data_IF_621713428650
#
_entry.id   IF_621713428650
#
_cell.length_a   1.000
_cell.length_b   1.000
_cell.length_c   1.000
_cell.angle_alpha   90.00
_cell.angle_beta   90.00
_cell.angle_gamma   90.00
#
_symmetry.space_group_name_H-M   'P 1'
#
loop_
_entity.id
_entity.type
_entity.pdbx_description
1 polymer ?
#
# COMPACT_ATOMS: atom_id res chain seq x y z
N UNK A 1 2.72 -15.87 39.72
CA UNK A 1 2.10 -16.77 40.61
C UNK A 1 1.63 -16.00 42.23
N UNK A 2 2.57 -14.85 42.26
CA UNK A 2 2.47 -14.85 43.73
C UNK A 2 0.96 -13.50 44.03
N UNK A 3 0.46 -12.55 42.80
CA UNK A 3 -0.28 -11.56 42.79
C UNK A 3 -1.92 -13.03 42.51
N UNK A 4 -1.77 -14.01 41.96
CA UNK A 4 -3.11 -14.47 41.58
C UNK A 4 -3.37 -14.95 42.87
N UNK A 5 -2.26 -15.33 44.10
CA UNK A 5 -2.67 -15.92 45.38
C UNK A 5 -3.18 -14.78 45.93
N UNK A 6 -2.80 -13.19 45.86
CA UNK A 6 -3.13 -12.11 46.87
C UNK A 6 -4.31 -12.15 46.49
N UNK A 7 -4.47 -12.03 44.63
CA UNK A 7 -5.98 -11.84 44.79
C UNK A 7 -6.97 -12.49 44.93
N UNK A 8 -6.60 -13.97 45.00
CA UNK A 8 -7.35 -15.22 45.88
C UNK A 8 -7.49 -14.94 46.87
N UNK A 9 -6.95 -14.07 47.97
CA UNK A 9 -6.95 -13.64 49.23
C UNK A 9 -7.98 -12.95 49.88
N UNK A 10 -7.73 -11.52 48.66
CA UNK A 10 -8.71 -10.52 48.82
C UNK A 10 -9.84 -10.77 48.35
N UNK A 11 -10.01 -11.54 47.60
CA UNK A 11 -11.61 -11.79 46.79
C UNK A 11 -12.69 -12.84 48.30
N UNK A 12 -11.82 -13.84 48.91
CA UNK A 12 -11.87 -14.82 50.28
C UNK A 12 -12.41 -13.78 51.35
N UNK A 13 -11.16 -12.39 51.47
CA UNK A 13 -11.80 -11.62 52.75
C UNK A 13 -13.17 -10.70 52.58
N UNK A 14 -13.08 -10.52 51.33
CA UNK A 14 -14.66 -9.66 51.00
C UNK A 14 -15.69 -10.74 51.12
N UNK A 15 -15.60 -11.76 50.58
CA UNK A 15 -16.47 -12.97 51.08
C UNK A 15 -17.36 -13.61 51.63
N UNK A 16 -16.41 -13.13 53.12
CA UNK A 16 -16.27 -13.31 54.13
C UNK A 16 -17.31 -13.32 55.25
N UNK A 17 -16.72 -11.43 55.00
CA UNK A 17 -17.48 -9.93 55.80
C UNK A 17 -18.54 -10.14 55.29
N UNK A 18 -18.80 -10.19 54.05
CA UNK A 18 -20.45 -10.11 53.21
C UNK A 18 -21.81 -11.43 53.85
N UNK A 19 -20.88 -12.32 53.86
CA UNK A 19 -21.82 -13.82 54.94
C UNK A 19 -21.74 -13.11 56.61
N UNK A 20 -20.80 -12.83 56.99
CA UNK A 20 -21.27 -12.35 58.20
C UNK A 20 -22.40 -10.75 58.33
N UNK A 21 -22.15 -9.78 57.60
CA UNK A 21 -23.23 -8.92 57.67
C UNK A 21 -24.50 -9.38 57.23
N UNK A 22 -24.81 -10.95 56.46
CA UNK A 22 -25.86 -11.25 56.27
C UNK A 22 -26.50 -12.66 57.15
N UNK A 23 -25.88 -13.00 58.38
CA UNK A 23 -26.33 -13.71 59.01
C UNK A 23 -26.42 -15.31 58.81
N UNK A 24 -25.85 -15.95 57.93
CA UNK A 24 -25.43 -16.72 57.24
C UNK A 24 -24.48 -17.89 57.85
N UNK A 25 -25.15 -19.02 58.74
CA UNK A 25 -24.22 -19.71 58.88
C UNK A 25 -24.03 -20.71 57.79
N UNK A 26 -23.00 -20.48 56.62
CA UNK A 26 -22.88 -21.02 55.50
C UNK A 26 -21.72 -22.73 56.06
N UNK A 27 -21.69 -23.92 55.85
CA UNK A 27 -21.08 -24.70 55.90
C UNK A 27 -19.75 -24.48 54.35
N UNK A 28 -19.03 -23.82 55.14
CA UNK A 28 -17.41 -23.63 53.77
C UNK A 28 -17.68 -24.29 52.76
N UNK A 29 -17.42 -25.21 52.56
CA UNK A 29 -17.50 -26.33 51.55
C UNK A 29 -18.12 -26.53 50.39
N UNK A 30 -20.00 -26.42 50.95
CA UNK A 30 -20.84 -26.44 49.99
C UNK A 30 -21.26 -25.86 48.84
N UNK A 31 -20.75 -24.32 49.64
CA UNK A 31 -21.33 -23.22 48.57
C UNK A 31 -20.64 -22.90 47.81
N UNK A 32 -19.25 -23.22 48.20
CA UNK A 32 -18.13 -22.53 47.43
C UNK A 32 -17.86 -23.75 46.52
N UNK A 33 -18.40 -24.97 46.69
CA UNK A 33 -18.33 -25.68 45.55
C UNK A 33 -18.97 -25.68 43.63
N UNK A 34 -20.25 -25.29 44.90
CA UNK A 34 -21.65 -24.93 44.08
C UNK A 34 -21.27 -23.42 43.28
N UNK A 35 -20.80 -22.85 43.78
CA UNK A 35 -20.43 -21.61 43.02
C UNK A 35 -19.22 -21.73 42.13
N UNK A 36 -18.17 -22.28 42.38
CA UNK A 36 -16.96 -22.55 41.49
C UNK A 36 -17.56 -23.28 40.50
N UNK A 37 -18.68 -24.71 40.55
CA UNK A 37 -19.20 -25.39 39.42
C UNK A 37 -20.18 -24.55 38.40
N UNK A 38 -20.55 -23.25 39.51
CA UNK A 38 -21.37 -22.46 38.59
C UNK A 38 -20.72 -21.11 37.33
N UNK A 39 -19.58 -21.15 38.57
CA UNK A 39 -18.55 -20.16 37.54
C UNK A 39 -17.82 -20.77 36.76
N UNK A 40 -17.18 -22.18 36.22
CA UNK A 40 -16.50 -23.38 35.71
C UNK A 40 -17.48 -23.64 34.73
N UNK A 41 -19.15 -23.49 34.63
CA UNK A 41 -20.00 -24.07 33.57
C UNK A 41 -20.09 -22.40 33.25
N UNK A 42 -20.35 -21.33 33.94
CA UNK A 42 -20.41 -20.28 32.55
C UNK A 42 -18.84 -19.56 32.05
N UNK A 43 -17.98 -20.52 32.55
CA UNK A 43 -16.44 -20.28 31.50
C UNK A 43 -16.80 -20.89 30.37
N UNK A 44 -16.80 -22.21 31.05
CA UNK A 44 -17.39 -22.92 30.17
C UNK A 44 -18.30 -22.82 28.56
N UNK A 45 -19.57 -22.48 29.23
CA UNK A 45 -20.66 -21.54 28.27
C UNK A 45 -19.92 -20.21 27.25
N UNK A 46 -18.44 -19.27 27.74
CA UNK A 46 -18.45 -18.68 26.61
C UNK A 46 -16.80 -19.07 26.09
N UNK A 47 -16.11 -20.28 26.35
CA UNK A 47 -15.38 -20.79 25.13
C UNK A 47 -16.44 -21.89 24.45
N UNK A 48 -16.99 -22.47 24.78
CA UNK A 48 -17.68 -23.72 23.87
C UNK A 48 -19.20 -23.01 23.01
N UNK A 49 -19.32 -22.09 22.86
CA UNK A 49 -20.79 -21.42 21.58
C UNK A 49 -20.72 -20.36 20.68
N UNK A 50 -20.00 -20.68 19.62
CA UNK A 50 -20.05 -20.84 18.17
C UNK A 50 -19.58 -21.45 18.61
N UNK A 51 -19.70 -22.69 17.11
CA UNK A 51 -18.86 -24.04 16.82
C UNK A 51 -18.56 -22.65 15.63
N UNK A 52 -16.47 -22.88 15.46
CA UNK A 52 -15.87 -22.23 15.12
C UNK A 52 -16.08 -22.30 13.60
N UNK A 53 -17.31 -23.23 12.90
CA UNK A 53 -17.85 -23.14 11.75
C UNK A 53 -18.72 -22.58 11.57
N UNK A 54 -20.08 -22.17 12.54
CA UNK A 54 -20.79 -21.20 12.51
C UNK A 54 -20.07 -19.77 12.52
N UNK A 55 -19.48 -19.27 13.30
CA UNK A 55 -18.75 -18.58 13.37
C UNK A 55 -18.10 -17.70 12.10
N UNK A 56 -16.93 -18.78 11.25
CA UNK A 56 -16.80 -19.03 9.98
C UNK A 56 -17.77 -19.02 9.23
N UNK A 57 -18.67 -19.75 9.27
CA UNK A 57 -20.00 -19.13 7.85
C UNK A 57 -20.77 -18.11 8.13
N UNK A 58 -20.71 -17.55 9.12
CA UNK A 58 -21.17 -16.14 9.83
C UNK A 58 -20.08 -15.36 8.80
N UNK A 59 -18.85 -15.11 9.37
CA UNK A 59 -17.71 -14.42 8.61
C UNK A 59 -17.56 -14.15 6.89
N UNK A 60 -18.05 -15.35 6.57
CA UNK A 60 -18.26 -15.70 5.09
C UNK A 60 -19.32 -14.92 4.29
N UNK A 61 -20.54 -15.34 5.07
CA UNK A 61 -21.81 -14.43 4.68
C UNK A 61 -21.48 -12.66 4.48
N UNK A 62 -21.01 -12.14 5.69
CA UNK A 62 -20.68 -10.99 6.09
C UNK A 62 -19.78 -10.40 5.01
N UNK A 63 -18.85 -11.38 4.76
CA UNK A 63 -17.67 -10.86 3.87
C UNK A 63 -18.44 -10.99 2.43
N UNK A 64 -19.40 -12.09 1.68
CA UNK A 64 -20.07 -12.03 0.66
C UNK A 64 -21.24 -10.75 0.57
N UNK A 65 -21.73 -10.26 1.57
CA UNK A 65 -22.61 -9.29 1.04
C UNK A 65 -21.82 -7.45 1.29
N UNK A 66 -20.27 -7.87 1.69
CA UNK A 66 -20.17 -6.46 1.77
C UNK A 66 -18.51 -6.67 0.85
N UNK A 67 -18.43 -7.43 -0.55
CA UNK A 67 -17.27 -7.36 -0.87
C UNK A 67 -16.70 -6.04 -1.57
N UNK A 68 -17.22 -5.22 -1.90
CA UNK A 68 -17.14 -3.53 -2.34
C UNK A 68 -16.80 -3.09 -1.36
N UNK A 69 -17.58 -2.99 -0.33
CA UNK A 69 -17.39 -1.77 0.94
C UNK A 69 -15.82 -2.72 1.81
N UNK A 70 -15.78 -4.03 1.98
CA UNK A 70 -14.59 -4.91 2.89
C UNK A 70 -13.47 -4.52 2.46
N UNK A 71 -13.27 -4.31 1.25
CA UNK A 71 -11.76 -4.21 1.21
C UNK A 71 -10.95 -2.65 1.07
N UNK A 72 -12.03 -1.45 1.25
CA UNK A 72 -12.00 -0.15 1.48
C UNK A 72 -11.96 0.32 2.68
N UNK A 73 -12.98 -0.36 3.32
CA UNK A 73 -13.88 -0.30 5.15
C UNK A 73 -12.47 0.49 5.58
N UNK A 74 -11.03 -0.19 6.10
CA UNK A 74 -10.00 0.40 6.65
C UNK A 74 -9.68 1.53 6.87
N UNK A 75 -9.71 1.98 5.54
CA UNK A 75 -9.45 3.70 5.23
C UNK A 75 -9.91 4.67 5.55
N UNK A 76 -11.19 4.89 5.72
CA UNK A 76 -11.46 6.15 6.05
C UNK A 76 -11.46 5.84 7.82
N UNK A 77 -11.15 7.25 8.20
CA UNK A 77 -11.26 8.02 9.71
C UNK A 77 -12.33 7.57 10.27
N UNK A 78 -12.27 7.30 12.04
CA UNK A 78 -13.40 7.08 12.71
C UNK A 78 -13.58 8.57 13.48
N UNK A 79 -14.75 9.10 12.70
CA UNK A 79 -15.29 10.43 13.07
C UNK A 79 -15.28 10.25 14.85
N UNK A 80 -14.61 11.41 15.50
CA UNK A 80 -14.34 11.68 16.74
C UNK A 80 -15.19 12.99 16.94
N UNK A 81 -15.91 13.74 16.39
CA UNK A 81 -17.14 15.02 16.07
C UNK A 81 -16.24 15.91 16.68
N UNK A 82 -15.97 16.46 17.67
CA UNK A 82 -15.64 17.85 18.34
C UNK A 82 -13.87 17.46 18.50
N UNK A 83 -13.38 16.54 18.88
CA UNK A 83 -12.11 15.98 18.86
C UNK A 83 -11.49 15.34 17.43
N UNK A 84 -12.21 15.79 16.28
CA UNK A 84 -11.90 15.09 15.28
C UNK A 84 -10.38 16.57 15.36
N UNK A 85 -9.66 16.16 14.54
CA UNK A 85 -8.22 16.97 13.84
C UNK A 85 -8.95 18.29 12.93
N UNK A 86 -9.46 17.85 12.25
CA UNK A 86 -10.32 18.68 11.20
C UNK A 86 -12.09 19.19 11.28
N UNK A 87 -12.01 19.24 13.07
CA UNK A 87 -13.48 19.33 13.31
C UNK A 87 -13.45 20.89 12.54
N UNK A 88 -12.85 21.67 12.57
CA UNK A 88 -13.33 23.36 11.91
C UNK A 88 -13.25 23.60 10.47
N UNK A 89 -13.04 22.33 9.55
CA UNK A 89 -13.38 22.87 8.48
C UNK A 89 -13.84 21.45 7.88
N UNK A 90 -15.05 20.68 8.76
CA UNK A 90 -16.12 19.42 8.38
C UNK A 90 -17.37 19.96 8.48
N UNK A 91 -17.70 20.00 7.24
CA UNK A 91 -19.04 20.26 6.98
C UNK A 91 -20.27 19.82 7.58
N UNK A 92 -20.07 18.34 7.98
CA UNK A 92 -20.61 17.60 9.14
C UNK A 92 -20.97 17.71 10.62
N UNK A 93 -19.86 18.25 10.62
CA UNK A 93 -19.84 19.07 12.05
C UNK A 93 -20.22 20.11 11.80
N UNK A 94 -20.06 21.19 11.04
CA UNK A 94 -20.72 22.40 11.11
C UNK A 94 -22.13 22.72 11.04
N UNK A 95 -22.93 21.19 10.36
CA UNK A 95 -24.43 21.27 10.20
C UNK A 95 -24.97 20.14 11.69
N UNK A 96 -24.00 19.95 12.68
CA UNK A 96 -24.56 19.01 13.54
C UNK A 96 -25.17 17.64 13.21
N UNK A 97 -24.38 17.01 11.86
CA UNK A 97 -24.91 15.73 11.88
C UNK A 97 -23.25 14.89 11.48
N UNK A 98 -22.69 15.02 12.39
CA UNK A 98 -21.46 14.28 12.46
C UNK A 98 -21.62 12.93 13.31
N UNK A 99 -21.16 11.39 12.68
CA UNK A 99 -22.00 10.42 12.82
C UNK A 99 -20.81 9.83 13.82
N UNK A 100 -20.54 10.55 15.13
CA UNK A 100 -19.78 10.08 15.78
C UNK A 100 -19.44 8.58 16.28
N UNK A 101 -18.09 7.90 16.45
CA UNK A 101 -17.89 6.28 16.19
C UNK A 101 -17.97 5.79 15.37
N UNK A 102 -18.47 6.60 13.84
CA UNK A 102 -18.69 5.60 12.71
C UNK A 102 -17.70 6.30 11.63
N UNK A 103 -17.64 5.95 10.65
CA UNK A 103 -16.74 6.40 9.37
C UNK A 103 -16.69 7.48 9.10
N UNK A 104 -15.85 8.37 8.90
CA UNK A 104 -15.96 9.42 8.33
C UNK A 104 -16.52 9.32 6.84
N UNK A 105 -17.86 10.09 6.56
CA UNK A 105 -18.20 10.05 5.43
C UNK A 105 -18.08 10.72 4.34
N UNK A 106 -17.25 11.68 4.10
CA UNK A 106 -16.64 12.99 3.39
C UNK A 106 -15.76 11.78 2.91
N UNK A 107 -15.11 10.63 3.90
CA UNK A 107 -13.78 10.35 3.18
C UNK A 107 -14.28 8.72 2.52
N UNK A 108 -15.74 8.27 3.13
CA UNK A 108 -15.61 7.00 2.00
C UNK A 108 -16.49 7.53 1.01
N UNK A 109 -17.17 8.60 0.51
CA UNK A 109 -17.71 9.15 -0.75
C UNK A 109 -16.14 9.59 -1.67
N UNK A 110 -15.14 9.94 -0.78
CA UNK A 110 -13.98 10.17 -1.83
C UNK A 110 -13.59 8.89 -2.32
N UNK A 111 -13.65 8.22 -1.20
CA UNK A 111 -12.68 6.48 -1.70
C UNK A 111 -13.59 5.77 -2.71
N UNK A 112 -14.75 6.07 -2.66
CA UNK A 112 -15.69 5.41 -3.62
C UNK A 112 -15.11 6.16 -5.04
N UNK A 113 -15.40 7.52 -4.82
CA UNK A 113 -15.11 8.30 -6.27
C UNK A 113 -13.48 7.94 -6.69
N UNK A 114 -12.56 8.00 -5.86
CA UNK A 114 -10.89 7.38 -6.22
C UNK A 114 -10.78 5.97 -7.31
N UNK A 115 -11.56 5.27 -6.35
CA UNK A 115 -11.65 3.89 -7.11
C UNK A 115 -12.16 3.38 -7.90
N UNK A 116 -13.36 4.36 -8.31
CA UNK A 116 -14.23 4.09 -9.69
C UNK A 116 -13.07 4.73 -10.24
N UNK A 117 -12.15 5.77 -10.49
CA UNK A 117 -11.48 6.58 -11.33
C UNK A 117 -10.92 5.84 -11.86
N UNK A 118 -9.93 5.39 -10.65
CA UNK A 118 -8.52 4.50 -10.56
C UNK A 118 -9.22 3.15 -12.43
N UNK A 119 -10.01 2.24 -10.78
CA UNK A 119 -10.45 1.38 -12.05
C UNK A 119 -10.91 1.36 -13.43
N UNK A 120 -11.91 2.90 -13.60
CA UNK A 120 -12.05 3.41 -14.85
C UNK A 120 -10.67 4.01 -15.70
N UNK A 121 -9.96 4.08 -15.53
CA UNK A 121 -8.42 4.64 -15.91
C UNK A 121 -7.66 3.79 -16.25
N UNK A 122 -7.41 2.71 -15.29
CA UNK A 122 -6.35 1.40 -15.83
C UNK A 122 -7.49 0.59 -16.05
N UNK A 123 -8.63 0.34 -16.55
CA UNK A 123 -9.38 -0.61 -16.92
C UNK A 123 -9.53 -2.05 -16.32
N UNK A 124 -9.45 -1.50 -15.11
CA UNK A 124 -9.36 -2.99 -13.72
C UNK A 124 -10.97 -3.65 -13.58
N UNK A 125 -11.51 -4.34 -13.84
CA UNK A 125 -12.81 -4.64 -13.17
C UNK A 125 -12.86 -5.18 -12.11
N UNK A 126 -13.08 -4.50 -10.93
CA UNK A 126 -12.64 -4.85 -9.65
C UNK A 126 -14.19 -6.53 -9.18
N UNK A 127 -14.65 -6.81 -10.04
CA UNK A 127 -15.72 -8.37 -9.70
C UNK A 127 -14.49 -9.40 -10.11
N UNK A 128 -13.78 -8.90 -11.32
CA UNK A 128 -12.94 -9.79 -11.42
C UNK A 128 -11.85 -10.74 -11.08
N UNK A 129 -11.58 -11.51 -10.63
CA UNK A 129 -10.82 -12.51 -9.88
C UNK A 129 -9.60 -12.27 -10.75
N UNK A 130 -9.32 -12.88 -11.50
CA UNK A 130 -8.05 -12.64 -12.67
C UNK A 130 -7.29 -11.72 -11.61
N UNK A 131 -8.16 -10.09 -11.57
CA UNK A 131 -7.72 -8.61 -11.29
C UNK A 131 -7.41 -8.37 -9.94
N UNK A 132 -7.30 -9.16 -9.50
CA UNK A 132 -7.40 -9.12 -7.79
C UNK A 132 -5.94 -8.24 -7.57
N UNK A 133 -5.17 -8.76 -7.91
CA UNK A 133 -3.63 -8.01 -7.17
C UNK A 133 -3.99 -6.78 -8.08
N UNK A 134 -4.26 -6.16 -9.11
CA UNK A 134 -4.35 -4.85 -9.42
C UNK A 134 -5.27 -4.09 -8.64
N UNK A 135 -6.40 -4.68 -8.48
CA UNK A 135 -7.31 -4.27 -7.15
C UNK A 135 -7.09 -3.69 -5.76
N UNK A 136 -5.93 -4.58 -5.07
CA UNK A 136 -5.27 -4.53 -4.26
C UNK A 136 -4.25 -3.57 -4.24
N UNK A 137 -3.68 -3.12 -5.53
CA UNK A 137 -2.66 -2.07 -6.10
C UNK A 137 -3.28 -0.96 -6.38
N UNK A 138 -4.44 -0.58 -6.32
CA UNK A 138 -5.60 0.37 -6.67
C UNK A 138 -5.90 0.54 -5.33
N UNK A 139 -6.08 -0.04 -4.17
CA UNK A 139 -6.51 -0.02 -2.30
C UNK A 139 -5.45 0.65 -1.81
N UNK A 140 -4.10 0.32 -2.39
CA UNK A 140 -2.92 1.01 -1.70
C UNK A 140 -2.91 2.56 -2.15
N UNK A 141 -3.15 2.92 -3.34
CA UNK A 141 -2.70 3.73 -4.26
C UNK A 141 -3.93 5.11 -3.27
N UNK A 142 -5.37 4.49 -3.56
CA UNK A 142 -5.89 5.13 -2.49
C UNK A 142 -5.85 5.46 -0.98
N UNK A 143 -5.12 4.75 -0.50
CA UNK A 143 -4.86 4.94 0.87
C UNK A 143 -3.83 5.72 0.89
N UNK A 144 -3.00 5.82 0.15
CA UNK A 144 -1.89 6.59 -0.01
C UNK A 144 -2.43 8.04 -0.46
N UNK A 145 -3.52 8.53 -1.00
CA UNK A 145 -3.77 9.53 -1.75
C UNK A 145 -4.93 10.09 -0.53
N UNK A 146 -5.54 9.09 0.20
CA UNK A 146 -6.77 9.77 1.43
C UNK A 146 -5.57 10.39 2.76
N UNK A 147 -4.49 9.57 2.67
CA UNK A 147 -3.04 10.00 3.72
C UNK A 147 -2.54 11.65 3.08
N UNK A 148 -2.55 11.61 1.89
CA UNK A 148 -1.98 13.10 1.52
C UNK A 148 -3.06 14.29 1.28
N UNK A 149 -4.06 13.49 1.36
CA UNK A 149 -5.58 14.61 1.44
C UNK A 149 -5.64 15.15 2.79
N UNK A 150 -5.26 13.93 3.77
CA UNK A 150 -5.26 14.28 4.90
C UNK A 150 -3.95 15.47 5.72
N UNK A 151 -2.73 14.76 5.04
CA UNK A 151 -1.31 15.89 5.21
C UNK A 151 -1.83 17.52 4.80
N UNK A 152 -2.47 17.33 3.44
CA UNK A 152 -3.01 18.79 2.90
C UNK A 152 -3.89 19.71 3.91
N UNK A 153 -4.81 18.87 4.20
CA UNK A 153 -6.08 19.37 5.52
C UNK A 153 -4.91 19.73 6.69
N UNK A 154 -4.24 19.32 6.90
CA UNK A 154 -3.44 19.41 8.06
C UNK A 154 -2.55 20.68 7.80
N UNK A 155 -1.76 20.90 7.07
CA UNK A 155 -0.99 21.50 6.56
C UNK A 155 -1.78 23.46 6.09
N UNK A 156 -3.05 22.89 6.05
CA UNK A 156 -4.36 23.72 5.28
C UNK A 156 -4.50 24.67 6.83
N UNK A 157 -4.90 23.87 8.01
CA UNK A 157 -5.68 24.37 9.55
C UNK A 157 -4.05 25.20 10.31
N UNK A 158 -2.98 24.41 10.33
CA UNK A 158 -1.88 24.85 10.92
C UNK A 158 -1.14 26.19 10.23
N UNK A 159 -1.70 26.46 8.90
CA UNK A 159 -0.99 27.54 7.82
C UNK A 159 0.30 27.72 8.07
N UNK A 160 0.82 27.71 8.57
CA UNK A 160 2.68 27.48 8.83
C UNK A 160 3.67 26.45 8.44
N UNK A 161 4.12 26.19 7.58
CA UNK A 161 4.91 25.22 7.36
C UNK A 161 6.38 24.62 8.16
N UNK A 162 6.91 26.02 8.95
CA UNK A 162 8.03 25.58 9.70
C UNK A 162 7.39 25.53 11.14
N UNK A 163 7.90 24.71 11.77
CA UNK A 163 7.46 24.86 13.41
C UNK A 163 9.33 25.10 14.25
N UNK A 164 8.76 25.38 14.88
CA UNK A 164 9.95 25.81 16.16
C UNK A 164 9.48 24.69 17.24
N UNK A 165 10.89 23.20 16.97
CA UNK A 165 10.71 22.23 18.03
C UNK A 165 11.89 22.43 18.81
N UNK A 166 11.28 21.87 20.25
CA UNK A 166 12.10 22.27 21.60
C UNK A 166 13.01 20.99 21.19
N UNK A 167 14.36 21.03 21.01
CA UNK A 167 15.60 19.79 20.69
C UNK A 167 16.15 19.57 22.12
N UNK A 168 16.22 20.84 23.46
CA UNK A 168 16.84 20.21 24.75
C UNK A 168 16.13 21.43 25.20
N UNK A 169 17.30 21.77 26.66
CA UNK A 169 17.04 22.70 27.50
C UNK A 169 18.50 22.80 27.91
N UNK A 170 18.85 24.25 27.71
CA UNK A 170 19.88 24.65 28.31
C UNK A 170 20.36 24.16 29.97
N UNK A 171 21.91 24.90 30.52
CA UNK A 171 22.17 24.33 31.84
C UNK A 171 21.25 25.09 32.94
N UNK A 172 20.74 26.67 32.19
CA UNK A 172 20.09 27.33 32.98
C UNK A 172 18.37 27.09 32.84
N UNK A 173 18.10 25.66 32.41
CA UNK A 173 16.38 25.43 31.94
C UNK A 173 15.69 26.24 31.20
N UNK A 174 16.46 27.04 30.41
CA UNK A 174 15.60 27.68 28.94
C UNK A 174 15.39 26.93 27.76
N UNK A 175 14.64 27.01 27.08
CA UNK A 175 14.38 25.79 26.35
C UNK A 175 15.30 26.40 24.62
N UNK A 176 16.33 25.37 23.99
CA UNK A 176 16.35 25.09 22.85
C UNK A 176 15.60 24.99 21.97
N UNK A 177 15.38 25.93 20.94
CA UNK A 177 14.31 25.86 20.40
C UNK A 177 14.94 25.74 18.31
N UNK A 178 14.80 24.74 17.63
CA UNK A 178 15.73 24.21 16.04
C UNK A 178 14.04 25.06 15.31
N UNK A 179 14.37 25.71 14.18
CA UNK A 179 13.41 25.75 13.44
C UNK A 179 13.64 24.27 12.19
N UNK A 180 12.12 23.47 12.29
CA UNK A 180 12.27 22.70 11.23
C UNK A 180 11.00 22.74 10.48
N UNK A 181 10.85 21.36 9.59
CA UNK A 181 10.04 21.86 8.54
C UNK A 181 8.83 21.03 9.39
N UNK A 182 7.48 21.02 8.87
CA UNK A 182 6.52 20.29 9.43
C UNK A 182 6.19 18.99 9.28
N UNK A 183 6.42 17.59 10.42
CA UNK A 183 6.09 17.03 9.87
C UNK A 183 5.14 16.18 8.93
N UNK A 184 3.75 16.87 8.84
CA UNK A 184 3.36 16.37 7.80
C UNK A 184 3.81 16.64 6.53
N UNK A 185 4.72 17.96 6.35
CA UNK A 185 5.40 17.97 4.90
C UNK A 185 6.15 16.53 4.65
N UNK A 186 7.35 16.43 5.55
CA UNK A 186 7.99 15.67 5.04
C UNK A 186 7.48 14.18 5.23
N UNK A 187 6.10 13.68 6.13
CA UNK A 187 5.45 12.65 5.79
C UNK A 187 4.63 12.53 4.45
N UNK A 188 4.02 13.88 4.08
CA UNK A 188 3.12 13.93 2.08
C UNK A 188 4.71 13.27 1.23
N UNK A 189 5.67 14.33 2.24
CA UNK A 189 7.02 13.74 0.32
C UNK A 189 7.35 12.19 0.46
N UNK A 190 7.58 11.19 1.47
CA UNK A 190 7.33 10.05 1.79
C UNK A 190 6.31 9.17 1.05
N UNK A 191 5.31 9.51 1.27
CA UNK A 191 3.75 9.31 0.75
C UNK A 191 3.93 9.12 -0.75
N UNK A 192 4.46 10.53 -1.32
CA UNK A 192 4.64 11.00 -2.99
C UNK A 192 5.42 9.65 -3.46
N UNK A 193 6.85 9.27 -2.56
CA UNK A 193 7.92 8.52 -3.20
C UNK A 193 6.84 6.98 -3.34
N UNK A 194 5.67 6.68 -2.43
CA UNK A 194 5.38 5.46 -2.35
C UNK A 194 4.15 5.27 -3.28
N UNK A 195 3.31 6.29 -3.15
CA UNK A 195 2.54 6.63 -4.35
C UNK A 195 3.11 6.06 -5.92
N UNK A 196 4.72 6.53 -6.26
CA UNK A 196 5.07 6.70 -7.51
C UNK A 196 6.22 5.28 -7.78
N UNK A 197 6.22 4.55 -6.36
CA UNK A 197 6.77 3.13 -6.60
C UNK A 197 5.42 2.25 -6.99
N UNK A 198 4.36 2.60 -6.33
CA UNK A 198 2.67 1.55 -6.24
C UNK A 198 2.44 1.79 -7.69
N UNK A 199 2.36 3.16 -8.82
CA UNK A 199 2.32 3.38 -10.26
C UNK A 199 3.26 2.83 -10.96
N UNK A 200 4.45 2.04 -10.45
CA UNK A 200 5.37 1.62 -11.54
C UNK A 200 5.29 0.47 -11.57
N UNK A 201 4.98 -0.23 -10.49
CA UNK A 201 4.76 -1.74 -9.89
C UNK A 201 3.43 -2.41 -10.45
N UNK A 202 1.96 -1.35 -10.55
CA UNK A 202 1.24 -1.39 -11.75
C UNK A 202 1.51 -1.91 -12.85
N UNK A 203 2.09 -0.71 -13.38
CA UNK A 203 2.64 -1.00 -14.87
C UNK A 203 3.92 -2.07 -15.18
N UNK A 204 4.54 -2.53 -14.21
CA UNK A 204 5.23 -3.34 -14.97
C UNK A 204 4.22 -4.66 -14.74
N UNK A 205 3.46 -5.13 -13.40
CA UNK A 205 2.91 -6.41 -13.67
C UNK A 205 1.91 -6.39 -14.60
N UNK A 206 1.48 -5.03 -15.34
CA UNK A 206 0.73 -5.56 -16.15
C UNK A 206 1.73 -5.98 -17.97
N UNK A 207 2.84 -5.11 -17.81
CA UNK A 207 3.67 -5.27 -19.09
C UNK A 207 3.81 -7.14 -18.57
N UNK A 208 4.34 -7.47 -17.41
CA UNK A 208 4.53 -9.42 -17.10
C UNK A 208 3.69 -9.90 -17.62
N UNK A 209 2.25 -9.83 -17.74
CA UNK A 209 0.99 -10.08 -17.78
C UNK A 209 1.13 -10.60 -19.24
N UNK A 210 0.86 -9.42 -19.84
CA UNK A 210 1.26 -9.10 -21.02
C UNK A 210 2.42 -9.96 -22.08
N UNK A 211 3.51 -9.56 -21.85
CA UNK A 211 4.34 -10.42 -22.02
C UNK A 211 4.43 -12.32 -22.36
N UNK A 212 4.39 -12.41 -21.05
CA UNK A 212 3.40 -13.87 -20.92
C UNK A 212 2.61 -14.73 -21.95
N UNK A 213 1.72 -13.41 -22.14
CA UNK A 213 1.01 -13.78 -23.28
C UNK A 213 1.16 -14.05 -24.52
N UNK A 214 2.57 -12.88 -24.69
CA UNK A 214 3.61 -13.26 -26.47
C UNK A 214 3.51 -14.83 -26.52
N UNK A 215 2.72 -15.20 -27.38
CA UNK A 215 3.11 -16.91 -27.54
C UNK A 215 4.86 -17.60 -27.45
N UNK A 216 4.99 -18.43 -26.60
CA UNK A 216 6.00 -18.77 -26.75
C UNK A 216 6.27 -19.33 -28.17
N UNK A 217 7.02 -18.70 -29.45
CA UNK A 217 7.46 -18.65 -30.50
C UNK A 217 8.18 -19.80 -30.26
N UNK A 218 8.48 -20.96 -30.47
CA UNK A 218 9.75 -22.15 -30.48
C UNK A 218 10.52 -21.88 -30.55
N UNK A 219 11.99 -22.17 -30.12
CA UNK A 219 13.15 -21.35 -30.97
C UNK A 219 13.30 -21.90 -31.92
N UNK A 220 13.03 -22.75 -32.68
CA UNK A 220 12.83 -23.17 -34.09
C UNK A 220 11.89 -22.61 -34.92
N UNK A 221 10.95 -21.67 -34.60
CA UNK A 221 10.37 -20.54 -34.96
C UNK A 221 10.93 -19.38 -35.34
N UNK A 222 11.68 -18.88 -33.91
CA UNK A 222 12.44 -17.91 -34.24
C UNK A 222 13.98 -18.04 -34.70
N UNK A 223 14.43 -18.95 -35.03
CA UNK A 223 15.39 -19.42 -36.00
C UNK A 223 14.98 -19.89 -37.15
N UNK A 224 13.54 -19.89 -37.66
CA UNK A 224 13.15 -19.93 -38.94
C UNK A 224 13.02 -17.74 -39.28
N UNK A 225 12.60 -17.15 -38.76
CA UNK A 225 12.47 -15.93 -38.94
C UNK A 225 13.92 -15.22 -39.06
N UNK A 226 14.73 -15.92 -38.30
CA UNK A 226 15.87 -15.23 -38.72
C UNK A 226 16.81 -15.75 -39.88
N UNK A 227 16.38 -16.86 -40.71
CA UNK A 227 17.36 -17.10 -41.41
C UNK A 227 16.49 -16.72 -42.61
N UNK A 228 15.36 -16.63 -42.60
CA UNK A 228 14.45 -15.80 -43.72
C UNK A 228 15.06 -14.10 -43.83
N UNK A 229 14.94 -13.66 -42.64
CA UNK A 229 15.64 -12.78 -42.59
C UNK A 229 17.64 -12.31 -43.38
N UNK A 230 17.89 -13.18 -42.71
CA UNK A 230 19.40 -13.29 -43.59
C UNK A 230 19.75 -13.36 -44.63
N UNK A 231 18.62 -14.45 -45.10
CA UNK A 231 18.51 -14.74 -47.04
C UNK A 231 17.81 -13.67 -47.61
N UNK A 232 16.91 -12.55 -47.16
CA UNK A 232 16.95 -11.52 -47.97
C UNK A 232 18.23 -10.11 -47.95
N UNK A 233 18.67 -10.32 -46.71
CA UNK A 233 19.87 -9.49 -46.87
C UNK A 233 21.02 -10.05 -47.71
N UNK A 234 21.04 -11.17 -47.54
CA UNK A 234 21.84 -11.76 -48.57
C UNK A 234 21.97 -11.33 -49.76
N UNK A 235 20.25 -11.67 -50.75
CA UNK A 235 20.26 -11.41 -51.60
C UNK A 235 20.62 -9.78 -51.89
N UNK A 236 20.19 -8.86 -51.09
CA UNK A 236 20.08 -7.44 -51.27
C UNK A 236 21.71 -7.25 -51.52
N UNK A 237 22.33 -7.42 -50.41
CA UNK A 237 23.98 -7.47 -50.39
C UNK A 237 24.55 -8.13 -52.23
N UNK A 238 24.07 -8.90 -52.55
CA UNK A 238 24.54 -9.51 -53.69
C UNK A 238 24.12 -8.31 -54.92
N UNK A 239 22.51 -7.33 -54.76
CA UNK A 239 22.01 -6.89 -55.93
C UNK A 239 22.95 -5.64 -55.71
N UNK A 240 23.25 -5.36 -54.45
CA UNK A 240 23.56 -4.32 -54.21
C UNK A 240 25.50 -4.26 -55.15
N UNK A 241 26.14 -5.13 -54.63
CA UNK A 241 27.21 -5.19 -55.45
C UNK A 241 27.25 -5.74 -56.74
N UNK A 242 26.58 -6.46 -57.41
CA UNK A 242 26.29 -6.26 -58.61
C UNK A 242 26.05 -4.83 -59.37
N UNK A 243 25.16 -3.93 -58.61
CA UNK A 243 24.74 -2.53 -58.86
C UNK A 243 25.96 -1.84 -59.22
N UNK A 244 27.02 -1.55 -58.23
CA UNK A 244 28.32 -1.26 -57.53
C UNK A 244 29.45 -1.87 -58.66
N UNK A 245 29.46 -3.03 -59.18
CA UNK A 245 30.58 -3.49 -60.12
C UNK A 245 30.44 -3.08 -61.64
N UNK A 246 28.75 -3.20 -61.68
CA UNK A 246 28.21 -2.20 -62.99
C UNK A 246 28.63 -0.65 -62.86
N UNK A 247 28.49 -0.06 -62.11
CA UNK A 247 28.54 1.71 -61.91
C UNK A 247 30.35 1.80 -61.96
N UNK A 248 30.91 0.87 -61.55
CA UNK A 248 32.27 0.88 -61.49
C UNK A 248 33.40 0.18 -63.20
N UNK A 249 32.26 -0.46 -63.60
CA UNK A 249 32.50 -1.27 -64.97
C UNK A 249 32.66 -0.59 -66.54
N UNK A 250 31.49 0.38 -65.81
CA UNK A 250 31.22 1.52 -67.10
C UNK A 250 31.60 2.74 -67.09
N UNK A 251 33.06 2.98 -66.39
CA UNK A 251 33.65 4.49 -66.01
C UNK A 251 35.02 3.78 -67.20
N UNK A 252 34.81 4.39 -68.26
CA UNK A 252 35.98 5.14 -68.87
C UNK A 252 37.39 5.88 -68.61
N UNK A 253 38.18 5.04 -68.51
CA UNK A 253 39.40 5.80 -67.97
C UNK A 253 39.52 7.21 -67.97
N UNK A 254 39.72 7.52 -66.66
CA UNK A 254 39.88 9.16 -66.62
C UNK A 254 40.12 9.00 -65.04
N UNK A 255 41.84 9.71 -65.05
CA UNK A 255 42.40 9.61 -64.02
C UNK A 255 41.68 10.77 -63.23
N UNK A 256 41.26 9.92 -61.67
CA UNK A 256 40.96 10.56 -60.61
C UNK A 256 42.35 10.14 -59.38
N UNK A 257 43.40 11.14 -59.21
CA UNK A 257 44.05 10.56 -58.08
C UNK A 257 43.64 10.60 -57.12
N UNK A 258 43.82 9.19 -56.26
CA UNK A 258 43.04 9.06 -55.04
C UNK A 258 44.26 9.77 -54.02
N UNK A 259 43.41 10.99 -53.04
CA UNK A 259 44.07 11.08 -52.01
C UNK A 259 44.44 10.08 -50.72
N UNK A 260 46.38 9.95 -51.62
CA UNK A 260 47.03 8.82 -50.62
C UNK A 260 46.76 9.89 -49.07
N UNK A 261 46.25 9.74 -47.93
CA UNK A 261 46.54 9.99 -46.67
C UNK A 261 46.46 8.53 -45.49
N UNK A 262 48.09 8.63 -45.51
CA UNK A 262 48.63 7.73 -44.28
C UNK A 262 47.61 7.95 -43.18
N UNK A 263 47.95 6.18 -42.57
CA UNK A 263 47.32 5.87 -40.86
C UNK A 263 48.53 6.92 -40.35
N UNK A 264 47.78 7.64 -39.57
CA UNK A 264 48.26 7.87 -38.24
C UNK A 264 47.57 7.74 -37.08
N UNK A 265 47.71 6.67 -36.52
CA UNK A 265 47.13 6.53 -34.80
C UNK A 265 46.67 7.70 -33.89
N UNK A 266 45.63 7.80 -33.69
CA UNK A 266 45.47 8.90 -32.46
C UNK A 266 44.37 7.68 -31.73
N UNK A 267 44.68 6.95 -29.97
CA UNK A 267 44.63 6.22 -28.97
C UNK A 267 43.77 7.37 -28.98
N UNK A 268 42.11 7.47 -28.94
CA UNK A 268 41.43 7.89 -27.59
C UNK A 268 41.46 6.89 -26.30
N UNK A 269 42.21 7.66 -25.19
CA UNK A 269 42.09 7.14 -24.14
C UNK A 269 40.16 7.64 -23.52
N UNK A 270 40.17 6.33 -23.24
CA UNK A 270 38.38 6.53 -22.38
C UNK A 270 38.75 6.99 -20.96
N UNK A 271 39.10 8.03 -20.62
CA UNK A 271 38.73 8.74 -19.23
C UNK A 271 37.67 9.62 -18.56
N UNK A 272 36.51 8.76 -17.70
CA UNK A 272 35.81 9.72 -16.68
C UNK A 272 34.82 10.93 -17.21
N UNK A 273 33.88 10.49 -17.25
CA UNK A 273 32.80 11.50 -16.50
C UNK A 273 31.70 11.13 -15.94
N UNK A 274 31.68 10.27 -14.87
CA UNK A 274 31.26 10.58 -13.83
C UNK A 274 30.55 12.02 -13.23
N UNK A 275 29.66 12.63 -13.44
CA UNK A 275 28.76 13.73 -12.65
C UNK A 275 27.21 13.71 -12.58
#
# INVERSE_FOLDING_TARGET
>A
MSELTNKKNEIKIDIAEKADELGMEISENDAMEQTLEMLVRRSEGWMQKKSSDSVLEAARRMRQQNRKRSVLSSIPLVCKSHECPFNGTCDFYAHELAPEGERCPIEIASIEDLFMRYCKELGVDPDDPEQTIDTMMIKELIDIDIMILRCDNKLAIDADFIVENVVGEDREGNPISQKSLHTASTYKEQLRASKYKTLQLLNSTRKDKNESTEVEMTEAERVAEMMLVMSEASKQISEESKRRDAYLGTGRSGDIEAPVETGEYVEAEYSELEE
#
